data_IF_008067229301
#
_entry.id   IF_008067229301
#
_cell.length_a   1.000
_cell.length_b   1.000
_cell.length_c   1.000
_cell.angle_alpha   90.00
_cell.angle_beta   90.00
_cell.angle_gamma   90.00
#
_symmetry.space_group_name_H-M   'P 1'
#
loop_
_entity.id
_entity.type
_entity.pdbx_description
1 polymer ?
#
# COMPACT_ATOMS: atom_id res chain seq x y z
N UNK A 1 49.68 37.47 -1.15
CA UNK A 1 49.52 36.20 -0.14
C UNK A 1 48.05 35.93 -0.23
N UNK A 2 47.23 34.76 -0.88
CA UNK A 2 46.17 34.68 -1.15
C UNK A 2 45.39 33.63 -0.85
N UNK A 3 44.73 33.56 0.22
CA UNK A 3 44.43 32.52 0.91
C UNK A 3 42.67 31.99 0.07
N UNK A 4 43.11 30.71 -0.38
CA UNK A 4 42.44 29.62 -1.02
C UNK A 4 41.52 29.51 -0.13
N UNK A 5 40.06 29.60 0.12
CA UNK A 5 38.93 28.90 1.16
C UNK A 5 38.58 28.06 0.21
N UNK A 6 38.98 26.36 0.89
CA UNK A 6 38.27 25.26 -0.10
C UNK A 6 36.91 25.72 1.12
N UNK A 7 35.45 26.00 0.53
CA UNK A 7 34.51 25.12 0.54
C UNK A 7 34.25 24.06 0.47
N UNK A 8 34.16 22.80 1.40
CA UNK A 8 33.77 21.25 1.22
C UNK A 8 32.37 21.54 1.37
N UNK A 9 31.92 21.15 0.20
CA UNK A 9 30.64 20.70 -0.05
C UNK A 9 29.89 19.90 0.25
N UNK A 10 29.66 19.39 1.58
CA UNK A 10 28.76 17.83 2.20
C UNK A 10 28.28 17.45 1.57
N UNK A 11 28.44 16.92 0.17
CA UNK A 11 26.61 16.32 -0.24
C UNK A 11 26.01 15.48 0.82
N UNK A 12 25.59 15.69 1.42
CA UNK A 12 24.20 14.87 2.28
C UNK A 12 23.77 13.90 1.16
N UNK A 13 24.53 12.73 0.71
CA UNK A 13 24.16 11.55 0.32
C UNK A 13 22.97 10.45 1.14
N UNK A 14 21.57 11.08 0.69
CA UNK A 14 20.86 10.16 1.42
C UNK A 14 21.19 8.58 0.94
N UNK A 15 21.76 7.68 2.26
CA UNK A 15 21.84 6.64 2.34
C UNK A 15 20.71 6.08 1.37
N UNK A 16 21.21 4.91 -0.02
CA UNK A 16 20.05 4.02 -0.02
C UNK A 16 19.73 3.37 0.60
N UNK A 17 18.20 3.30 0.77
CA UNK A 17 17.68 1.99 1.64
C UNK A 17 17.75 0.47 1.15
N UNK A 18 18.90 -0.04 1.55
CA UNK A 18 19.49 -1.32 0.79
C UNK A 18 18.67 -2.93 1.78
N UNK A 19 17.61 -2.36 2.17
CA UNK A 19 16.85 -3.27 3.15
C UNK A 19 16.11 -4.02 2.00
N UNK A 20 16.47 -5.73 1.74
CA UNK A 20 15.66 -6.51 1.19
C UNK A 20 14.21 -6.25 1.21
N UNK A 21 13.44 -6.20 -0.31
CA UNK A 21 12.00 -6.12 -0.61
C UNK A 21 11.21 -6.66 -0.27
N UNK A 22 9.71 -7.37 0.37
CA UNK A 22 9.30 -8.60 0.79
C UNK A 22 7.97 -8.42 -0.06
N UNK A 23 6.67 -9.06 -1.01
CA UNK A 23 5.47 -9.18 -1.12
C UNK A 23 4.91 -9.74 -0.37
N UNK A 24 3.82 -8.93 -0.19
CA UNK A 24 2.61 -9.68 0.84
C UNK A 24 1.27 -9.56 0.01
N UNK A 25 0.46 -11.01 0.20
CA UNK A 25 -0.69 -10.73 -0.72
C UNK A 25 -1.80 -10.61 0.23
N UNK A 26 -2.80 -10.30 -0.49
CA UNK A 26 -4.10 -9.69 0.43
C UNK A 26 -5.24 -10.10 -0.03
N UNK A 27 -6.23 -10.36 0.35
CA UNK A 27 -7.55 -10.79 -0.73
C UNK A 27 -8.86 -10.28 0.55
N UNK A 28 -9.82 -9.69 -0.26
CA UNK A 28 -11.46 -8.94 -0.14
C UNK A 28 -12.11 -8.82 -1.30
N UNK A 29 -13.04 -9.32 -0.71
CA UNK A 29 -14.67 -9.50 -1.74
C UNK A 29 -15.11 -7.55 -1.49
N UNK A 30 -15.83 -7.51 -2.80
CA UNK A 30 -16.55 -6.33 -2.89
C UNK A 30 -18.00 -6.99 -2.81
N UNK A 31 -19.06 -5.87 -2.15
CA UNK A 31 -20.54 -6.12 -1.57
C UNK A 31 -21.10 -6.82 -3.03
N UNK A 32 -22.27 -7.49 -3.04
CA UNK A 32 -23.09 -8.26 -3.93
C UNK A 32 -23.70 -6.85 -4.57
N UNK A 33 -23.38 -6.22 -5.19
CA UNK A 33 -24.28 -5.22 -5.74
C UNK A 33 -23.60 -4.32 -7.09
N UNK A 34 -23.70 -4.38 -8.34
CA UNK A 34 -22.95 -4.36 -9.47
C UNK A 34 -22.39 -2.76 -9.64
N UNK A 35 -23.57 -2.13 -9.41
CA UNK A 35 -23.45 -0.71 -9.01
C UNK A 35 -22.38 -0.43 -8.38
N UNK A 36 -22.22 -0.82 -7.02
CA UNK A 36 -21.24 -0.31 -6.08
C UNK A 36 -20.19 -1.03 -6.49
N UNK A 37 -19.73 -2.08 -7.58
CA UNK A 37 -19.13 -2.67 -7.78
C UNK A 37 -17.98 -1.84 -8.73
N UNK A 38 -19.06 -0.90 -9.69
CA UNK A 38 -18.79 0.12 -10.81
C UNK A 38 -18.14 1.13 -10.10
N UNK A 39 -18.75 1.63 -9.19
CA UNK A 39 -18.30 2.90 -8.49
C UNK A 39 -16.61 2.73 -7.45
N UNK A 40 -16.60 1.56 -7.27
CA UNK A 40 -15.15 1.28 -6.49
C UNK A 40 -14.40 0.77 -7.88
N UNK A 41 -14.67 0.55 -9.05
CA UNK A 41 -13.42 0.45 -10.00
C UNK A 41 -13.31 1.61 -10.76
N UNK A 42 -13.98 2.81 -10.87
CA UNK A 42 -14.34 4.23 -10.94
C UNK A 42 -12.92 4.92 -9.87
N UNK A 43 -13.40 4.99 -9.47
CA UNK A 43 -12.27 5.49 -7.79
C UNK A 43 -10.84 4.44 -8.13
N UNK A 44 -10.88 3.67 -8.52
CA UNK A 44 -9.57 3.13 -8.70
C UNK A 44 -8.87 3.68 -10.44
N UNK A 45 -9.60 4.26 -10.95
CA UNK A 45 -8.89 4.75 -12.39
C UNK A 45 -8.14 5.82 -11.95
N UNK A 46 -8.42 6.49 -11.10
CA UNK A 46 -8.27 7.85 -10.34
C UNK A 46 -8.00 7.79 -8.99
N UNK A 47 -6.84 7.33 -8.28
CA UNK A 47 -6.78 7.52 -6.87
C UNK A 47 -6.82 8.63 -6.63
N UNK A 48 -6.94 9.21 -5.34
CA UNK A 48 -6.80 10.54 -4.76
C UNK A 48 -5.28 10.72 -4.72
N UNK A 49 -4.71 11.76 -5.27
CA UNK A 49 -2.99 12.27 -5.10
C UNK A 49 -2.85 12.32 -3.47
N UNK A 50 -3.49 12.36 -2.27
CA UNK A 50 -3.32 12.50 -1.43
C UNK A 50 -3.16 10.88 -0.72
N UNK A 51 -4.20 10.02 -0.66
CA UNK A 51 -3.63 8.99 -0.81
C UNK A 51 -2.80 8.56 -0.98
N UNK A 52 -2.24 8.24 -2.50
CA UNK A 52 -0.59 7.93 -2.79
C UNK A 52 0.53 8.61 -1.87
N UNK A 53 0.48 9.79 -1.94
CA UNK A 53 0.93 10.77 -1.23
C UNK A 53 1.17 9.95 0.42
N UNK A 54 0.06 9.59 1.14
CA UNK A 54 0.13 8.64 1.82
C UNK A 54 1.05 7.53 2.25
N UNK A 55 0.79 6.77 1.04
CA UNK A 55 1.52 5.49 0.84
C UNK A 55 2.88 5.32 0.75
N UNK A 56 3.30 6.73 -0.24
CA UNK A 56 4.87 6.81 -0.08
C UNK A 56 5.45 7.19 1.13
N UNK A 57 4.87 8.42 1.80
CA UNK A 57 5.25 8.45 3.09
C UNK A 57 5.28 7.23 4.53
N UNK A 58 4.75 6.04 4.47
CA UNK A 58 4.55 5.42 4.99
C UNK A 58 5.41 4.51 4.38
N UNK A 59 6.03 4.32 3.44
CA UNK A 59 6.96 3.32 2.89
C UNK A 59 6.86 2.29 2.10
N UNK A 60 5.44 2.43 1.40
CA UNK A 60 4.88 1.40 0.79
C UNK A 60 5.65 1.73 -0.66
N UNK A 61 6.56 0.33 -1.08
CA UNK A 61 7.34 0.74 -2.40
C UNK A 61 6.50 0.35 -3.73
N UNK A 62 5.22 -0.29 -3.25
CA UNK A 62 4.28 -0.87 -4.24
C UNK A 62 3.33 -1.44 -3.80
N UNK A 63 1.66 -1.15 -4.58
CA UNK A 63 0.32 -1.46 -4.58
C UNK A 63 0.06 -1.83 -5.72
N UNK A 64 -0.26 -2.95 -5.87
CA UNK A 64 -1.34 -3.57 -6.84
C UNK A 64 -2.29 -4.17 -6.57
N UNK A 65 -3.59 -3.77 -7.36
CA UNK A 65 -4.88 -4.56 -7.00
C UNK A 65 -4.97 -5.40 -8.55
N UNK A 66 -5.63 -6.76 -8.36
CA UNK A 66 -5.89 -7.41 -8.92
C UNK A 66 -7.11 -7.88 -9.19
N UNK A 67 -8.67 -7.79 -10.18
CA UNK A 67 -9.84 -8.71 -9.59
C UNK A 67 -10.24 -9.62 -10.63
N UNK A 68 -10.98 -10.67 -10.02
CA UNK A 68 -11.95 -11.58 -10.80
C UNK A 68 -12.93 -11.24 -10.20
N UNK A 69 -14.38 -11.00 -10.87
CA UNK A 69 -15.45 -10.99 -10.64
C UNK A 69 -15.75 -10.21 -9.24
N UNK A 70 -15.77 -10.45 -8.34
CA UNK A 70 -15.91 -9.30 -6.92
C UNK A 70 -14.82 -9.68 -5.92
N UNK A 71 -13.99 -10.68 -6.66
CA UNK A 71 -12.93 -10.78 -5.42
C UNK A 71 -11.66 -9.84 -5.82
N UNK A 72 -10.84 -9.34 -5.04
CA UNK A 72 -9.69 -7.78 -5.40
C UNK A 72 -8.76 -8.90 -4.14
N UNK A 73 -7.72 -8.89 -5.27
CA UNK A 73 -6.18 -9.44 -4.79
C UNK A 73 -5.38 -8.13 -4.75
N UNK A 74 -4.63 -7.89 -3.56
CA UNK A 74 -4.05 -6.81 -3.39
C UNK A 74 -2.44 -7.11 -3.16
N UNK A 75 -1.38 -7.38 -3.91
CA UNK A 75 -0.06 -7.09 -3.44
C UNK A 75 0.79 -6.58 -3.05
N UNK A 76 1.30 -6.15 -2.36
CA UNK A 76 2.01 -4.86 -1.40
C UNK A 76 3.67 -5.88 -1.20
N UNK A 77 4.27 -4.47 -2.43
CA UNK A 77 5.83 -4.68 -2.18
C UNK A 77 6.31 -3.63 -0.98
N UNK A 78 6.85 -4.02 0.36
CA UNK A 78 7.34 -3.42 1.13
C UNK A 78 8.80 -3.85 1.69
N UNK A 79 9.81 -3.29 2.82
CA UNK A 79 10.39 -3.44 3.03
C UNK A 79 10.76 -5.05 4.26
N UNK A 80 11.50 -5.56 4.17
CA UNK A 80 11.44 -7.21 4.58
C UNK A 80 11.38 -6.87 5.97
N UNK A 81 11.94 -5.99 6.81
CA UNK A 81 11.52 -5.56 8.52
C UNK A 81 10.21 -5.05 8.32
N UNK A 82 9.52 -4.64 7.89
CA UNK A 82 8.57 -3.58 7.91
C UNK A 82 7.24 -4.04 8.72
N UNK A 83 6.64 -2.82 9.88
CA UNK A 83 5.59 -3.29 10.39
C UNK A 83 4.40 -2.74 9.40
N UNK A 84 3.62 -3.60 9.33
CA UNK A 84 2.18 -3.46 8.32
C UNK A 84 1.34 -2.57 9.28
N UNK A 85 1.40 -2.27 10.51
CA UNK A 85 -0.14 -1.85 11.25
C UNK A 85 0.63 -0.52 11.36
N UNK A 86 2.16 -0.08 11.47
CA UNK A 86 2.63 1.16 11.63
C UNK A 86 2.63 1.56 10.41
N UNK A 87 2.85 1.11 9.49
CA UNK A 87 2.43 1.72 7.88
C UNK A 87 1.27 2.03 7.52
N UNK A 88 0.32 1.00 7.44
CA UNK A 88 -1.57 1.44 7.89
C UNK A 88 -1.46 3.08 8.34
N UNK A 89 -1.17 3.26 9.68
CA UNK A 89 -1.29 4.14 10.44
C UNK A 89 -0.43 5.73 9.84
N UNK A 90 0.39 5.28 9.60
CA UNK A 90 1.14 6.77 8.85
C UNK A 90 0.21 7.15 7.71
N UNK A 91 0.06 5.94 6.53
CA UNK A 91 -0.62 6.44 5.49
C UNK A 91 -2.05 7.07 6.02
N UNK A 92 -3.20 6.58 7.04
CA UNK A 92 -4.09 6.85 7.08
C UNK A 92 -3.68 8.41 7.71
N UNK A 93 -2.71 8.75 8.73
CA UNK A 93 -2.63 9.77 9.24
C UNK A 93 -2.63 10.87 8.48
N UNK A 94 -1.75 10.53 7.00
CA UNK A 94 -1.05 11.43 6.27
C UNK A 94 -2.08 12.86 6.48
N UNK A 95 -3.14 12.63 5.45
CA UNK A 95 -4.45 13.73 5.85
C UNK A 95 -5.59 12.93 5.80
N UNK A 96 -6.44 14.46 6.15
CA UNK A 96 -7.92 14.12 6.20
C UNK A 96 -8.72 13.13 5.06
N UNK A 97 -8.27 13.31 3.98
CA UNK A 97 -8.50 12.42 2.56
C UNK A 97 -7.89 11.22 2.19
N UNK A 98 -7.52 10.88 3.05
CA UNK A 98 -6.63 9.29 3.69
C UNK A 98 -8.05 8.53 4.20
N UNK A 99 -8.10 9.26 5.41
CA UNK A 99 -9.39 8.49 6.08
C UNK A 99 -10.90 8.30 5.70
N UNK A 100 -10.93 9.88 5.07
CA UNK A 100 -11.97 9.69 4.22
C UNK A 100 -12.07 8.53 3.00
N UNK A 101 -11.03 8.23 2.16
CA UNK A 101 -10.66 7.65 0.68
C UNK A 101 -11.03 5.78 2.38
N UNK A 102 -10.26 5.64 3.00
CA UNK A 102 -10.87 4.04 3.83
C UNK A 102 -12.05 3.87 4.22
N UNK A 103 -12.76 5.31 4.59
CA UNK A 103 -14.01 4.96 4.47
C UNK A 103 -15.15 4.73 3.96
N UNK A 104 -14.50 5.59 2.71
CA UNK A 104 -15.40 5.31 1.39
C UNK A 104 -14.95 3.75 0.87
N UNK A 105 -13.90 3.24 0.88
CA UNK A 105 -13.50 1.99 0.44
C UNK A 105 -14.29 0.57 0.80
N UNK A 106 -14.29 1.21 2.06
CA UNK A 106 -14.70 -0.09 3.17
C UNK A 106 -16.24 -0.18 3.18
N UNK A 107 -17.00 0.57 2.26
CA UNK A 107 -17.91 0.47 1.79
C UNK A 107 -18.41 -0.17 1.00
N UNK A 108 -18.20 -0.55 -0.10
CA UNK A 108 -17.76 -1.39 -1.05
C UNK A 108 -16.95 -2.59 -0.74
N UNK A 109 -16.31 -3.12 0.23
CA UNK A 109 -15.70 -4.45 0.58
C UNK A 109 -16.20 -4.82 1.73
N UNK A 110 -16.56 -6.39 1.88
CA UNK A 110 -16.62 -7.34 2.69
C UNK A 110 -15.51 -8.29 2.79
N UNK A 111 -15.65 -9.13 4.12
CA UNK A 111 -14.62 -10.40 4.01
C UNK A 111 -14.73 -11.46 3.35
N UNK A 112 -13.77 -11.81 2.76
CA UNK A 112 -14.02 -13.67 1.92
C UNK A 112 -13.85 -14.42 3.38
N UNK A 113 -14.74 -15.99 2.76
CA UNK A 113 -14.86 -16.53 3.42
C UNK A 113 -13.62 -16.72 4.35
N UNK A 114 -13.69 -17.26 5.70
CA UNK A 114 -12.96 -17.75 6.61
C UNK A 114 -11.61 -16.31 7.53
N UNK A 115 -12.37 -15.08 6.89
CA UNK A 115 -11.86 -14.15 7.89
C UNK A 115 -12.54 -13.94 8.63
N UNK A 116 -11.80 -13.22 9.69
CA UNK A 116 -12.60 -13.05 11.25
C UNK A 116 -13.68 -11.61 10.77
N UNK A 117 -14.47 -12.16 11.46
CA UNK A 117 -15.74 -11.31 11.87
C UNK A 117 -15.05 -9.78 12.06
N UNK A 118 -15.85 -9.07 11.48
CA UNK A 118 -15.42 -7.35 10.80
C UNK A 118 -14.09 -7.17 9.97
N UNK A 119 -13.41 -8.44 9.73
CA UNK A 119 -12.20 -8.21 8.80
C UNK A 119 -12.41 -8.18 7.42
N UNK A 120 -11.94 -7.09 7.18
CA UNK A 120 -12.49 -7.25 5.23
C UNK A 120 -10.96 -7.37 4.81
N UNK A 121 -9.86 -7.07 4.44
CA UNK A 121 -8.92 -7.69 3.85
C UNK A 121 -8.20 -8.49 4.65
N UNK A 122 -7.93 -9.59 4.04
CA UNK A 122 -7.29 -10.90 4.75
C UNK A 122 -6.14 -11.20 3.87
N UNK A 123 -5.12 -11.52 4.74
CA UNK A 123 -3.48 -11.97 4.31
C UNK A 123 -3.64 -13.37 4.01
N UNK A 124 -2.54 -13.30 2.76
CA UNK A 124 -2.28 -14.88 2.34
C UNK A 124 -1.60 -15.56 3.14
N UNK A 125 -1.40 -16.76 2.97
CA UNK A 125 0.11 -17.09 3.15
C UNK A 125 0.51 -17.95 1.99
N UNK A 126 2.01 -17.38 1.75
CA UNK A 126 2.54 -18.13 0.70
C UNK A 126 2.83 -19.25 0.59
N UNK A 127 2.51 -20.63 0.33
CA UNK A 127 2.85 -21.95 0.02
C UNK A 127 3.95 -22.34 -1.06
N UNK A 128 4.12 -21.30 -1.68
CA UNK A 128 5.30 -21.80 -2.55
C UNK A 128 5.76 -20.76 -3.17
N UNK A 129 7.15 -21.15 -3.45
CA UNK A 129 7.80 -19.44 -4.05
C UNK A 129 9.09 -20.61 -4.99
N UNK A 130 8.84 -20.39 -6.26
CA UNK A 130 10.22 -20.34 -7.00
C UNK A 130 11.06 -18.97 -7.99
N UNK A 131 12.34 -19.12 -7.50
CA UNK A 131 13.55 -18.09 -7.76
C UNK A 131 14.48 -18.65 -9.04
N UNK A 132 14.23 -18.18 -10.16
CA UNK A 132 15.66 -18.71 -10.76
C UNK A 132 16.89 -17.68 -10.60
N UNK A 133 17.69 -18.58 -10.10
CA UNK A 133 19.32 -17.25 -9.92
C UNK A 133 19.67 -16.87 -11.24
#
# INVERSE_FOLDING_TARGET
>A
MGLLLCFSIAACQKAADTTKDKDLVFVVNLVDNEKKVQEYLNYHKKIWPEVEAGFKKAGYRKIKLYRFNKSIVMIVTVPENADLNRMGQVAESYSEKCKAWNQLMSQYQVGVAGAAPGQKWAQTEEIYSFVNP
#
